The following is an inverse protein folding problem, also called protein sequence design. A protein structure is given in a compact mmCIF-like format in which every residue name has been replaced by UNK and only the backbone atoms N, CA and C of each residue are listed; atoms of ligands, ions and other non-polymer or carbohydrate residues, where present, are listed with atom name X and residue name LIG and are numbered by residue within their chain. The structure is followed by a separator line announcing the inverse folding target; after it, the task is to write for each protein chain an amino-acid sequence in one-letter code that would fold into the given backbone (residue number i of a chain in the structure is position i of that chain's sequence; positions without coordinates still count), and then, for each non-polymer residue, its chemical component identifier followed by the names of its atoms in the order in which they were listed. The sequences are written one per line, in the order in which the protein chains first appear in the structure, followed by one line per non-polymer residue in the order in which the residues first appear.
data_IF_191061132832
#
_entry.id   IF_191061132832
#
_cell.length_a   1.000
_cell.length_b   1.000
_cell.length_c   1.000
_cell.angle_alpha   90.00
_cell.angle_beta   90.00
_cell.angle_gamma   90.00
#
_symmetry.space_group_name_H-M   'P 1'
#
loop_
_entity.id
_entity.type
_entity.pdbx_description
1 polymer ?
#
# COMPACT_ATOMS: atom_id res chain seq x y z
N UNK A 1 -9.58 15.37 -3.79
CA UNK A 1 -7.96 14.67 -4.61
C UNK A 1 -6.45 14.81 -3.95
N UNK A 2 -6.38 16.06 -3.12
CA UNK A 2 -5.10 15.91 -2.12
C UNK A 2 -5.13 14.78 -1.41
N UNK A 3 -5.69 14.11 -0.85
CA UNK A 3 -5.84 13.40 0.48
C UNK A 3 -5.24 11.80 -0.75
N UNK A 4 -5.75 11.44 -1.53
CA UNK A 4 -5.74 10.41 -2.73
C UNK A 4 -4.19 10.58 -3.38
N UNK A 5 -3.62 11.69 -3.28
CA UNK A 5 -2.22 11.77 -4.03
C UNK A 5 -1.27 11.61 -3.23
N UNK A 6 -1.61 12.05 -1.75
CA UNK A 6 -0.75 11.39 -0.56
C UNK A 6 -0.95 10.14 0.00
N UNK A 7 -1.49 9.32 -0.44
CA UNK A 7 -1.97 7.99 -0.18
C UNK A 7 -0.69 7.04 -1.60
N UNK A 8 -1.06 8.01 -2.80
CA UNK A 8 -0.14 7.46 -3.53
C UNK A 8 1.11 7.59 -3.56
N UNK A 9 1.57 9.38 -2.60
CA UNK A 9 3.42 9.11 -2.12
C UNK A 9 3.57 8.20 -1.00
N UNK A 10 2.84 8.30 -0.25
CA UNK A 10 3.04 7.07 0.97
C UNK A 10 3.58 5.61 0.10
N UNK A 11 2.49 5.03 -0.71
CA UNK A 11 2.53 3.90 -1.55
C UNK A 11 3.67 3.69 -2.28
N UNK A 12 4.31 4.68 -2.79
CA UNK A 12 5.86 4.94 -3.72
C UNK A 12 6.95 4.94 -2.81
N UNK A 13 6.60 5.46 -1.65
CA UNK A 13 7.73 5.50 -0.37
C UNK A 13 8.13 4.46 0.18
N UNK A 14 7.23 3.23 0.32
CA UNK A 14 6.84 1.99 0.90
C UNK A 14 7.86 1.03 0.44
N UNK A 15 6.90 1.32 -0.99
CA UNK A 15 7.88 0.74 -2.10
C UNK A 15 9.09 0.41 -2.21
N UNK A 16 9.25 1.44 -2.58
CA UNK A 16 10.75 1.50 -2.69
C UNK A 16 11.85 1.42 -1.29
N UNK A 17 11.58 1.38 -0.24
CA UNK A 17 11.77 1.22 1.18
C UNK A 17 12.16 -0.36 1.34
N UNK A 18 10.81 -0.85 0.71
CA UNK A 18 11.12 -2.12 0.48
C UNK A 18 12.34 -2.96 -0.74
N UNK A 19 12.85 -2.71 -1.54
CA UNK A 19 13.61 -2.72 -2.47
C UNK A 19 14.81 -2.24 -1.83
N UNK A 20 15.20 -1.04 -1.08
CA UNK A 20 16.17 -0.71 -0.38
C UNK A 20 16.23 -1.87 0.49
N UNK A 21 15.57 -2.38 1.22
CA UNK A 21 15.46 -3.25 2.55
C UNK A 21 16.10 -4.22 2.00
N UNK A 22 15.51 -4.80 0.97
CA UNK A 22 16.02 -6.29 0.64
C UNK A 22 17.41 -6.29 -0.24
N UNK A 23 17.95 -4.92 -0.62
CA UNK A 23 18.87 -5.01 -1.47
C UNK A 23 20.22 -4.63 -0.40
N UNK A 24 20.12 -4.07 0.97
CA UNK A 24 20.66 -4.51 1.80
C UNK A 24 21.45 -5.32 2.66
N UNK A 25 20.01 -5.88 2.78
CA UNK A 25 19.62 -7.14 3.83
C UNK A 25 21.21 -8.41 2.88
N UNK A 26 20.81 -8.71 1.92
CA UNK A 26 21.74 -9.50 0.97
C UNK A 26 23.17 -8.92 1.19
N UNK A 27 23.55 -8.20 1.41
CA UNK A 27 25.02 -7.43 1.52
C UNK A 27 25.32 -7.39 3.05
N UNK A 28 24.78 -7.63 3.90
CA UNK A 28 24.95 -7.53 4.99
C UNK A 28 25.59 -8.78 6.00
N UNK A 29 26.50 -8.79 6.27
CA UNK A 29 27.02 -9.95 6.51
C UNK A 29 26.73 -10.56 8.33
N UNK A 30 26.30 -9.25 8.84
CA UNK A 30 25.77 -9.73 10.49
C UNK A 30 24.07 -9.93 10.47
N UNK A 31 24.31 -11.14 11.19
CA UNK A 31 22.85 -11.36 11.17
C UNK A 31 21.77 -11.14 11.53
N UNK A 32 22.24 -9.97 12.74
CA UNK A 32 21.43 -9.04 13.07
C UNK A 32 20.91 -8.13 12.49
N UNK A 33 21.90 -7.92 12.33
CA UNK A 33 21.48 -6.22 10.76
C UNK A 33 20.61 -6.91 10.23
N UNK A 34 20.75 -8.19 9.14
CA UNK A 34 20.21 -8.94 8.15
C UNK A 34 18.14 -8.95 9.15
N UNK A 35 18.08 -9.27 10.00
CA UNK A 35 17.28 -10.11 10.73
C UNK A 35 16.52 -8.80 11.03
N UNK A 36 16.81 -7.29 11.36
CA UNK A 36 16.48 -5.66 11.41
C UNK A 36 16.21 -5.35 10.07
N UNK A 37 16.88 -5.49 9.26
CA UNK A 37 16.35 -5.23 7.71
C UNK A 37 15.05 -6.21 7.14
N UNK A 38 15.12 -7.36 7.57
CA UNK A 38 13.96 -8.63 7.04
C UNK A 38 12.40 -7.82 7.58
N UNK A 39 13.02 -7.33 9.16
CA UNK A 39 11.86 -7.18 10.30
C UNK A 39 11.05 -5.69 8.95
N UNK A 40 12.03 -4.92 9.13
CA UNK A 40 11.62 -3.29 8.20
C UNK A 40 11.00 -3.88 6.79
N UNK A 41 11.45 -4.68 6.38
CA UNK A 41 10.74 -4.92 5.19
C UNK A 41 9.38 -5.24 5.06
N UNK A 42 9.26 -6.51 6.68
CA UNK A 42 8.13 -7.10 6.08
C UNK A 42 6.74 -6.21 6.82
N UNK A 43 7.38 -5.08 7.64
CA UNK A 43 6.83 -3.95 8.25
C UNK A 43 6.08 -3.22 7.18
N UNK A 44 6.64 -2.79 6.53
CA UNK A 44 6.82 -1.87 5.20
C UNK A 44 5.40 -2.70 4.27
N UNK A 45 5.62 -4.14 3.87
CA UNK A 45 4.81 -4.45 3.15
C UNK A 45 3.07 -4.80 3.75
N UNK A 46 2.68 -4.43 5.24
CA UNK A 46 1.66 -4.51 5.87
C UNK A 46 1.03 -3.32 5.80
N UNK A 47 2.20 -2.18 5.81
CA UNK A 47 1.86 -0.34 5.21
C UNK A 47 1.13 -0.81 4.31
N UNK A 48 2.10 -1.12 2.91
CA UNK A 48 1.11 -1.05 1.53
C UNK A 48 0.09 -1.99 1.76
N UNK A 49 -0.22 -3.24 2.33
CA UNK A 49 -1.53 -3.71 2.39
C UNK A 49 -2.66 -3.14 3.09
N UNK A 50 -2.45 -2.08 3.69
CA UNK A 50 -3.41 -0.93 4.66
C UNK A 50 -3.63 0.10 3.49
N UNK A 51 -2.50 0.77 3.13
CA UNK A 51 -2.86 1.97 1.91
C UNK A 51 -3.40 1.47 0.85
N UNK A 52 -3.53 0.61 0.09
CA UNK A 52 -3.80 0.06 -1.42
C UNK A 52 -5.12 0.20 -0.74
N UNK A 53 -5.73 -0.79 0.63
CA UNK A 53 -6.94 -0.80 0.78
C UNK A 53 -7.56 0.53 0.80
N UNK A 54 -7.40 1.45 1.06
CA UNK A 54 -7.48 3.01 1.86
C UNK A 54 -7.63 3.20 0.30
N UNK A 55 -6.51 3.58 -0.89
CA UNK A 55 -6.53 3.96 -1.94
C UNK A 55 -7.97 3.34 -2.99
N UNK A 56 -8.04 2.11 -2.81
CA UNK A 56 -9.35 1.19 -3.68
C UNK A 56 -10.55 1.99 -2.20
N UNK A 57 -10.33 2.17 -1.23
CA UNK A 57 -12.16 2.65 -0.74
C UNK A 57 -12.41 4.06 -1.29
N UNK A 58 -10.92 5.16 -1.21
CA UNK A 58 -11.50 6.41 -1.43
C UNK A 58 -11.84 6.52 -2.92
N UNK A 59 -11.25 5.30 -3.91
CA UNK A 59 -11.59 5.38 -5.77
C UNK A 59 -12.76 4.99 -5.38
N UNK A 60 -13.55 4.07 -5.10
CA UNK A 60 -14.67 3.77 -5.18
C UNK A 60 -15.75 4.18 -4.58
N UNK A 61 -15.14 5.06 -3.54
CA UNK A 61 -16.34 6.22 -2.91
C UNK A 61 -16.75 7.12 -4.26
N UNK A 62 -15.40 7.54 -4.84
CA UNK A 62 -15.23 8.04 -6.00
C UNK A 62 -16.29 8.22 -7.16
N UNK A 63 -16.66 6.24 -7.48
CA UNK A 63 -17.33 6.26 -8.59
C UNK A 63 -18.99 6.01 -7.68
N UNK A 64 -19.90 6.35 -7.91
CA UNK A 64 -21.41 6.32 -7.34
C UNK A 64 -21.43 4.94 -8.43
N UNK A 65 -21.94 3.83 -7.22
CA UNK A 65 -22.11 2.73 -7.92
C UNK A 65 -23.41 3.20 -8.21
N UNK A 66 -24.19 3.74 -9.51
CA UNK A 66 -25.37 3.88 -10.15
C UNK A 66 -25.90 2.46 -10.52
N UNK A 67 -26.63 1.74 -9.18
CA UNK A 67 -27.64 0.86 -9.70
C UNK A 67 -28.59 0.94 -9.97
N UNK A 68 -28.81 1.08 -11.41
CA UNK A 68 -30.03 1.23 -11.86
C UNK A 68 -30.31 -0.35 -12.19
N UNK A 69 -31.46 -0.58 -11.09
CA UNK A 69 -32.35 -1.50 -11.18
C UNK A 69 -33.67 -1.07 -11.86
N UNK A 70 -33.64 -1.86 -13.44
CA UNK A 70 -34.73 -1.96 -14.48
C UNK A 70 -35.41 -2.90 -14.05
N UNK A 71 -37.04 -2.16 -13.18
CA UNK A 71 -38.25 -3.05 -12.81
C UNK A 71 -38.92 -2.78 -11.65
N UNK A 72 -38.72 -1.41 -10.85
CA UNK A 72 -39.30 -1.28 -10.26
C UNK A 72 -40.25 0.06 -10.87
N UNK A 73 -40.93 -0.01 -11.18
CA UNK A 73 -42.44 0.73 -11.56
C UNK A 73 -43.68 0.66 -10.56
N UNK A 74 -44.13 1.66 -10.20
CA UNK A 74 -44.99 1.75 -9.28
C UNK A 74 -46.00 1.01 -9.74
#
# INVERSE_FOLDING_TARGET
MRYLDQLYAVYYDLEAGQFLFNRVAVRVPDPAARDLLCALRDNDMELVSRVQREIATVECKAQPTSIFIPGLED
#
